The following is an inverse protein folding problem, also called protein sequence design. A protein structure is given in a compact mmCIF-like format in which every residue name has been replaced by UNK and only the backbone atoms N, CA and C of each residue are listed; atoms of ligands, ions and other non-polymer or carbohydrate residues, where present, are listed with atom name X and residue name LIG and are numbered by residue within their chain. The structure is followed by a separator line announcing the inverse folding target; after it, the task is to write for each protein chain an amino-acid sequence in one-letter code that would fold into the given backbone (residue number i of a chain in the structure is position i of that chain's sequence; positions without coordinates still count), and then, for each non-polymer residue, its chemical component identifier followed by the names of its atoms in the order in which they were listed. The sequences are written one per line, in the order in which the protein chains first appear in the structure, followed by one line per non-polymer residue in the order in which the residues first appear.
data_IF_727629762049
#
_entry.id   IF_727629762049
#
_cell.length_a   1.000
_cell.length_b   1.000
_cell.length_c   1.000
_cell.angle_alpha   90.00
_cell.angle_beta   90.00
_cell.angle_gamma   90.00
#
_symmetry.space_group_name_H-M   'P 1'
#
loop_
_entity.id
_entity.type
_entity.pdbx_description
1 polymer ?
#
# COMPACT_ATOMS: atom_id res chain seq x y z
N UNK A 1 12.09 20.50 6.69
CA UNK A 1 11.67 19.35 5.42
C UNK A 1 13.28 19.24 4.67
N UNK A 2 13.62 17.82 4.42
CA UNK A 2 14.70 17.62 3.88
C UNK A 2 14.44 18.10 2.24
N UNK A 3 15.55 18.20 1.46
CA UNK A 3 15.15 17.92 -0.31
C UNK A 3 14.83 16.74 -1.12
N UNK A 4 15.07 15.74 0.19
CA UNK A 4 14.00 14.66 -0.37
C UNK A 4 12.40 14.28 -0.16
N UNK A 5 12.06 14.95 0.94
CA UNK A 5 10.72 15.52 1.28
C UNK A 5 9.99 16.48 0.73
N UNK A 6 10.68 17.43 0.23
CA UNK A 6 10.18 18.66 -0.49
C UNK A 6 10.26 17.84 -2.19
N UNK A 7 10.34 16.97 -2.75
CA UNK A 7 11.09 16.37 -3.91
C UNK A 7 9.26 15.19 -3.57
N UNK A 8 9.49 14.67 -2.93
CA UNK A 8 8.19 13.63 -2.60
C UNK A 8 6.86 14.76 -2.34
N UNK A 9 6.83 16.28 -1.81
CA UNK A 9 5.72 16.87 -1.82
C UNK A 9 5.55 17.29 -2.90
N UNK A 10 6.19 17.79 -3.56
CA UNK A 10 5.81 17.83 -5.02
C UNK A 10 5.59 16.84 -6.16
N UNK A 11 5.31 15.79 -6.08
CA UNK A 11 5.12 14.48 -6.60
C UNK A 11 4.05 14.34 -6.37
N UNK A 12 4.11 14.00 -5.52
CA UNK A 12 2.34 13.19 -4.90
C UNK A 12 1.29 14.56 -4.80
N UNK A 13 1.70 15.89 -4.64
CA UNK A 13 0.74 17.22 -5.01
C UNK A 13 0.15 17.09 -6.42
N UNK A 14 1.14 16.77 -7.15
CA UNK A 14 0.91 16.84 -8.73
C UNK A 14 0.18 15.57 -9.24
N UNK A 15 0.23 14.63 -8.67
CA UNK A 15 -0.29 13.07 -8.94
C UNK A 15 -1.75 12.98 -8.55
N UNK A 16 -2.29 13.38 -7.07
CA UNK A 16 -3.13 13.69 -6.26
C UNK A 16 -4.35 14.08 -6.97
N UNK A 17 -5.02 13.06 -7.29
CA UNK A 17 -6.38 13.40 -7.94
C UNK A 17 -7.31 12.86 -6.94
N UNK A 18 -8.81 12.97 -6.86
CA UNK A 18 -9.84 12.62 -6.29
C UNK A 18 -10.71 11.96 -7.26
N UNK A 19 -10.94 10.85 -7.27
CA UNK A 19 -11.50 9.70 -8.47
C UNK A 19 -12.77 9.06 -8.03
N UNK A 20 -13.72 9.04 -7.99
CA UNK A 20 -14.77 7.94 -7.42
C UNK A 20 -14.71 7.75 -5.85
N UNK A 21 -14.75 8.84 -5.06
CA UNK A 21 -14.34 9.10 -3.57
C UNK A 21 -13.19 8.24 -2.87
N UNK A 22 -11.94 8.13 -3.68
CA UNK A 22 -10.92 8.20 -3.11
C UNK A 22 -9.96 9.12 -3.75
N UNK A 23 -8.65 9.20 -3.18
CA UNK A 23 -7.64 9.68 -3.44
C UNK A 23 -6.57 8.71 -4.41
N UNK A 24 -6.22 9.16 -5.43
CA UNK A 24 -5.26 8.18 -6.48
C UNK A 24 -4.25 9.19 -6.76
N UNK A 25 -2.85 8.63 -5.72
CA UNK A 25 -1.32 8.86 -5.82
C UNK A 25 -0.63 8.33 -6.39
N UNK A 26 0.07 8.83 -7.16
CA UNK A 26 1.07 8.00 -8.09
C UNK A 26 2.31 7.56 -7.09
N UNK A 27 3.44 6.70 -7.76
CA UNK A 27 3.99 6.05 -6.63
C UNK A 27 5.52 7.36 -6.49
N UNK A 28 5.63 8.03 -5.62
CA UNK A 28 6.55 8.92 -5.37
C UNK A 28 7.93 8.31 -6.10
N UNK A 29 8.17 8.19 -6.91
CA UNK A 29 9.43 7.55 -7.75
C UNK A 29 10.42 8.59 -7.58
N UNK A 30 11.56 7.91 -7.67
CA UNK A 30 12.78 9.15 -6.94
C UNK A 30 13.25 9.55 -8.63
N UNK A 31 13.00 8.39 -9.86
CA UNK A 31 12.90 8.70 -11.00
C UNK A 31 11.84 8.59 -11.61
N UNK A 32 11.14 9.45 -12.50
CA UNK A 32 10.15 9.09 -13.35
C UNK A 32 9.89 8.45 -14.21
N UNK A 33 11.38 8.07 -14.78
CA UNK A 33 11.59 7.11 -16.14
C UNK A 33 12.38 5.67 -15.86
N UNK A 34 11.89 5.43 -13.96
CA UNK A 34 12.39 4.02 -13.29
C UNK A 34 12.48 2.92 -14.79
N UNK A 35 13.31 2.29 -14.90
CA UNK A 35 12.95 0.96 -15.54
C UNK A 35 13.88 -0.24 -14.61
N UNK A 36 12.74 -1.35 -14.02
CA UNK A 36 13.14 -2.27 -12.85
C UNK A 36 13.75 -3.30 -13.85
N UNK A 37 14.55 -4.53 -13.74
CA UNK A 37 15.06 -5.77 -13.92
C UNK A 37 13.81 -6.58 -13.85
N UNK A 38 13.04 -7.26 -14.99
CA UNK A 38 12.64 -8.13 -14.74
C UNK A 38 12.90 -9.39 -13.28
N UNK A 39 12.36 -9.56 -12.37
CA UNK A 39 12.31 -10.03 -11.43
C UNK A 39 11.65 -10.77 -11.49
N UNK A 40 10.20 -11.22 -12.17
CA UNK A 40 9.37 -12.65 -12.34
C UNK A 40 10.08 -14.18 -11.33
N UNK A 41 11.17 -14.57 -11.76
CA UNK A 41 11.95 -15.50 -11.21
C UNK A 41 12.20 -15.47 -9.88
N UNK A 42 12.10 -14.54 -9.13
CA UNK A 42 12.43 -14.49 -7.93
C UNK A 42 11.05 -14.57 -7.54
N UNK A 43 10.09 -13.77 -7.53
CA UNK A 43 8.73 -14.24 -7.09
C UNK A 43 7.81 -15.38 -6.95
N UNK A 44 8.35 -15.92 -8.75
CA UNK A 44 8.20 -17.34 -8.40
C UNK A 44 8.90 -18.14 -7.54
N UNK A 45 9.71 -18.35 -7.60
CA UNK A 45 10.75 -18.56 -6.18
C UNK A 45 10.07 -18.91 -4.90
N UNK A 46 10.00 -17.56 -4.47
CA UNK A 46 8.78 -17.32 -3.42
C UNK A 46 7.50 -17.56 -3.10
N UNK A 47 6.88 -17.64 -4.35
CA UNK A 47 5.91 -18.13 -4.54
C UNK A 47 5.87 -19.74 -4.45
N UNK A 48 6.82 -20.49 -5.09
CA UNK A 48 6.88 -22.02 -4.53
C UNK A 48 7.15 -22.31 -3.21
N UNK A 49 8.00 -21.32 -2.45
CA UNK A 49 8.36 -21.62 -1.16
C UNK A 49 6.89 -21.62 -0.27
N UNK A 50 6.11 -20.53 -0.83
CA UNK A 50 4.44 -20.56 0.32
C UNK A 50 3.57 -21.54 -0.19
N UNK A 51 3.96 -22.07 -1.74
CA UNK A 51 2.80 -23.29 -1.95
C UNK A 51 3.24 -24.38 -0.96
N UNK A 52 4.68 -25.10 -0.76
CA UNK A 52 4.80 -25.65 0.23
C UNK A 52 4.50 -25.33 1.86
N UNK A 53 4.38 -24.36 2.13
CA UNK A 53 3.82 -24.37 3.55
C UNK A 53 2.46 -24.14 3.34
N UNK A 54 1.26 -23.99 2.28
CA UNK A 54 0.41 -24.50 2.24
C UNK A 54 -0.14 -25.84 2.08
N UNK A 55 0.31 -26.55 1.25
CA UNK A 55 0.42 -27.73 1.54
C UNK A 55 0.45 -28.54 2.93
N UNK A 56 1.43 -28.02 3.85
CA UNK A 56 1.75 -28.92 4.36
C UNK A 56 1.10 -28.39 5.49
N UNK A 57 0.24 -27.30 5.89
CA UNK A 57 -0.20 -26.58 7.12
C UNK A 57 -1.88 -25.88 6.30
N UNK A 58 -2.78 -27.12 6.49
CA UNK A 58 -3.96 -26.85 6.14
C UNK A 58 -4.30 -25.24 6.49
N UNK A 59 -4.54 -25.15 8.21
CA UNK A 59 -4.86 -23.59 8.60
C UNK A 59 -4.07 -22.93 8.39
N UNK A 60 -2.88 -22.95 8.08
CA UNK A 60 -2.11 -21.49 7.11
C UNK A 60 -2.56 -21.29 5.70
N UNK A 61 -3.15 -22.38 5.04
CA UNK A 61 -3.65 -22.07 3.65
C UNK A 61 -5.09 -21.63 4.13
N UNK A 62 -5.90 -22.07 4.59
CA UNK A 62 -7.12 -21.48 4.77
C UNK A 62 -6.77 -20.40 5.24
N UNK A 63 -6.18 -19.49 5.86
CA UNK A 63 -5.93 -18.46 6.61
C UNK A 63 -5.72 -17.32 5.48
N UNK A 64 -4.22 -17.93 5.16
CA UNK A 64 -3.49 -17.33 3.45
C UNK A 64 -5.26 -16.98 2.47
N UNK A 65 -5.73 -17.85 2.07
CA UNK A 65 -6.34 -17.83 1.14
C UNK A 65 -7.72 -17.05 0.96
N UNK A 66 -8.13 -17.18 3.00
CA UNK A 66 -9.17 -16.24 3.33
C UNK A 66 -8.73 -14.68 2.58
N UNK A 67 -7.59 -14.26 3.39
CA UNK A 67 -6.49 -12.89 3.25
C UNK A 67 -6.49 -12.70 1.66
N UNK A 68 -6.16 -13.26 1.05
CA UNK A 68 -6.13 -12.70 -0.29
C UNK A 68 -7.01 -12.97 -1.04
N UNK A 69 -8.37 -13.65 -0.83
CA UNK A 69 -9.22 -13.41 -1.34
C UNK A 69 -10.20 -11.99 -0.82
N UNK A 70 -9.94 -11.50 0.63
CA UNK A 70 -10.54 -10.41 0.80
C UNK A 70 -9.70 -9.07 0.21
N UNK A 71 -8.92 -9.28 -0.27
CA UNK A 71 -7.61 -8.48 -0.95
C UNK A 71 -8.46 -8.24 -2.38
N UNK A 72 -8.50 -9.14 -3.06
CA UNK A 72 -9.66 -9.34 -4.36
C UNK A 72 -10.57 -8.65 -3.91
N UNK A 73 -11.82 -9.37 -3.20
CA UNK A 73 -12.57 -9.28 -3.45
C UNK A 73 -13.28 -7.77 -3.26
N UNK A 74 -12.13 -6.85 -2.29
CA UNK A 74 -12.67 -5.47 -2.18
C UNK A 74 -11.86 -4.84 -3.23
N UNK A 75 -11.53 -5.26 -3.92
CA UNK A 75 -11.12 -4.70 -5.63
C UNK A 75 -9.72 -3.44 -4.60
N UNK A 76 -8.96 -4.28 -3.97
CA UNK A 76 -7.52 -3.96 -3.87
C UNK A 76 -6.27 -4.37 -4.73
N UNK A 77 -7.05 -5.73 -5.03
CA UNK A 77 -5.91 -6.31 -6.18
C UNK A 77 -6.99 -6.51 -7.56
N UNK A 78 -6.48 -6.60 -8.42
CA UNK A 78 -6.99 -7.34 -9.75
C UNK A 78 -5.79 -7.89 -10.55
N UNK A 79 -6.71 -8.67 -11.34
CA UNK A 79 -5.76 -10.35 -11.91
C UNK A 79 -5.65 -8.60 -13.30
N UNK A 80 -4.36 -8.70 -13.50
CA UNK A 80 -3.42 -7.99 -14.58
C UNK A 80 -4.20 -9.23 -15.80
N UNK A 81 -4.99 -8.31 -16.97
CA UNK A 81 -5.36 -8.45 -17.75
C UNK A 81 -4.29 -9.08 -19.29
N UNK A 82 -5.35 -9.98 -19.79
CA UNK A 82 -3.70 -10.81 -20.51
C UNK A 82 -2.95 -9.85 -21.89
N UNK A 83 -3.57 -8.79 -22.17
CA UNK A 83 -2.73 -7.99 -22.71
C UNK A 83 -2.12 -6.68 -22.52
N UNK A 84 -2.58 -7.05 -21.12
CA UNK A 84 -1.09 -5.72 -20.49
C UNK A 84 -0.38 -7.08 -19.79
N UNK A 85 -0.09 -8.11 -20.38
CA UNK A 85 1.10 -8.95 -19.83
C UNK A 85 2.25 -8.74 -20.66
N UNK A 86 2.08 -8.15 -21.54
CA UNK A 86 3.62 -7.90 -22.28
C UNK A 86 4.44 -6.25 -22.03
N UNK A 87 3.43 -5.70 -21.00
CA UNK A 87 4.44 -4.54 -20.99
C UNK A 87 5.55 -4.26 -21.28
N UNK A 88 6.58 -3.49 -22.18
CA UNK A 88 7.88 -3.17 -22.40
C UNK A 88 8.28 -1.94 -22.00
N UNK A 89 7.88 -1.08 -21.37
CA UNK A 89 8.49 0.09 -21.17
C UNK A 89 9.50 -0.07 -19.71
N UNK A 90 9.93 -1.03 -18.64
CA UNK A 90 10.16 -1.73 -17.70
C UNK A 90 9.62 -1.11 -16.67
N UNK A 91 8.61 -0.64 -16.30
CA UNK A 91 7.67 -0.39 -15.27
C UNK A 91 7.53 -1.55 -15.05
N UNK A 92 7.20 -2.83 -14.62
CA UNK A 92 6.95 -3.85 -14.60
C UNK A 92 7.67 -4.41 -12.90
N UNK A 93 7.62 -4.62 -11.94
CA UNK A 93 7.87 -5.09 -10.82
C UNK A 93 7.26 -6.26 -9.65
N UNK A 94 7.18 -7.38 -9.67
CA UNK A 94 6.84 -8.53 -8.95
C UNK A 94 7.07 -8.22 -7.12
N UNK A 95 6.44 -7.76 -6.33
CA UNK A 95 6.26 -7.70 -5.05
C UNK A 95 6.39 -9.23 -4.77
N UNK A 96 7.26 -10.08 -4.34
CA UNK A 96 7.15 -11.07 -3.22
C UNK A 96 6.42 -10.79 -2.19
N UNK A 97 5.31 -12.32 -1.44
CA UNK A 97 4.82 -12.08 -0.07
C UNK A 97 4.59 -13.02 0.49
N UNK A 98 4.38 -13.28 1.72
CA UNK A 98 4.46 -14.00 3.13
C UNK A 98 3.64 -13.91 4.16
N UNK A 99 2.90 -14.75 4.83
CA UNK A 99 2.38 -15.18 5.65
C UNK A 99 2.56 -14.27 6.93
N UNK A 100 2.59 -13.88 7.94
CA UNK A 100 2.77 -13.54 9.50
C UNK A 100 1.61 -13.85 10.25
N UNK A 101 1.83 -14.56 11.20
CA UNK A 101 0.69 -14.46 11.98
C UNK A 101 0.91 -13.41 13.41
N UNK A 102 -0.34 -12.60 13.69
CA UNK A 102 -0.12 -11.37 14.85
C UNK A 102 0.10 -12.36 16.44
N UNK A 103 1.26 -12.02 17.14
CA UNK A 103 1.43 -12.92 18.24
C UNK A 103 0.77 -12.78 19.30
N UNK A 104 -0.55 -12.31 19.20
CA UNK A 104 -1.71 -11.94 20.72
C UNK A 104 -2.69 -12.01 19.55
N UNK A 105 -2.82 -12.13 18.54
CA UNK A 105 -4.38 -12.46 18.13
C UNK A 105 -4.59 -13.85 17.17
N UNK A 106 -3.31 -14.49 16.89
CA UNK A 106 -3.15 -15.43 15.94
C UNK A 106 -3.95 -15.38 14.94
N UNK A 107 -3.82 -13.88 14.33
CA UNK A 107 -4.69 -13.79 12.94
C UNK A 107 -3.61 -13.25 11.84
N UNK A 108 -3.83 -14.02 10.58
CA UNK A 108 -2.92 -13.68 9.41
C UNK A 108 -2.60 -12.31 9.28
N UNK A 109 -1.50 -12.12 8.41
CA UNK A 109 -1.66 -11.01 7.93
C UNK A 109 -0.69 -11.20 6.73
N UNK A 110 -0.91 -11.01 4.89
CA UNK A 110 0.03 -11.17 4.19
C UNK A 110 0.67 -10.10 4.14
N UNK A 111 1.86 -9.91 3.93
CA UNK A 111 3.00 -8.84 3.98
C UNK A 111 3.65 -8.88 2.32
N UNK A 112 3.49 -7.72 1.90
CA UNK A 112 4.23 -7.53 0.25
C UNK A 112 5.01 -7.00 0.79
N UNK A 113 6.46 -7.65 0.18
CA UNK A 113 7.90 -6.88 0.42
C UNK A 113 8.10 -6.24 -0.47
N UNK A 114 8.42 -5.05 -0.34
CA UNK A 114 8.89 -4.02 -1.64
C UNK A 114 10.32 -3.61 -1.54
N UNK A 115 10.85 -4.27 -0.59
CA UNK A 115 12.41 -4.30 -0.07
C UNK A 115 13.37 -5.53 -0.71
N UNK A 116 12.30 -6.72 -1.22
CA UNK A 116 12.85 -7.43 -2.14
C UNK A 116 14.09 -7.05 -2.98
N UNK A 117 15.33 -7.37 -3.05
CA UNK A 117 15.93 -6.84 -3.93
C UNK A 117 16.10 -8.36 -5.29
N UNK A 118 16.37 -7.46 -6.47
CA UNK A 118 16.89 -8.28 -7.54
C UNK A 118 17.73 -7.16 -8.85
N UNK A 119 19.00 -7.99 -8.59
CA UNK A 119 19.66 -7.15 -9.83
C UNK A 119 20.25 -5.76 -9.20
N UNK A 120 20.26 -5.75 -7.61
CA UNK A 120 20.63 -4.79 -7.26
C UNK A 120 19.32 -3.22 -7.22
N UNK A 121 18.24 -4.10 -8.15
CA UNK A 121 17.06 -2.87 -7.78
C UNK A 121 16.29 -3.61 -6.37
N UNK A 122 15.51 -2.68 -6.06
CA UNK A 122 14.18 -3.16 -4.78
C UNK A 122 13.12 -1.83 -5.20
N UNK A 123 11.86 -2.04 -5.22
CA UNK A 123 10.86 -1.48 -5.08
C UNK A 123 10.61 0.03 -4.06
N UNK A 124 11.22 -0.32 -2.56
CA UNK A 124 11.98 0.34 -1.79
C UNK A 124 12.93 1.37 -1.84
N UNK A 125 14.02 0.97 -2.95
CA UNK A 125 15.02 1.57 -3.09
C UNK A 125 14.68 3.06 -3.96
N UNK A 126 13.44 2.67 -4.97
CA UNK A 126 13.04 3.69 -6.29
C UNK A 126 12.12 4.45 -5.52
N UNK A 127 11.38 4.14 -4.34
CA UNK A 127 10.39 5.48 -3.68
C UNK A 127 11.40 6.39 -2.63
N UNK A 128 10.54 7.64 -2.66
CA UNK A 128 10.65 8.64 -1.99
C UNK A 128 9.95 8.33 -0.59
N UNK A 129 10.42 8.09 0.44
CA UNK A 129 9.75 7.37 1.56
C UNK A 129 8.55 9.36 2.14
N UNK A 130 9.18 10.00 1.71
CA UNK A 130 8.46 11.35 2.25
C UNK A 130 8.52 11.89 3.76
N UNK A 131 7.99 13.08 4.00
CA UNK A 131 8.20 13.66 5.76
C UNK A 131 7.24 12.43 6.37
N UNK A 132 7.64 12.64 7.92
CA UNK A 132 6.63 12.02 8.60
C UNK A 132 6.08 13.42 8.81
N UNK A 133 4.51 12.95 8.23
CA UNK A 133 3.17 13.75 8.25
C UNK A 133 1.78 13.53 9.03
N UNK A 134 2.00 12.66 10.12
CA UNK A 134 1.45 12.33 11.22
C UNK A 134 1.70 13.23 12.36
N UNK A 135 0.76 13.34 13.18
CA UNK A 135 0.90 14.45 14.43
C UNK A 135 1.63 13.80 15.48
N UNK A 136 2.63 14.64 16.37
CA UNK A 136 3.45 14.47 17.39
C UNK A 136 2.35 13.12 18.60
N UNK A 137 2.85 12.29 18.63
CA UNK A 137 1.79 11.28 19.80
C UNK A 137 1.35 11.96 20.98
N UNK A 138 2.97 13.06 21.30
CA UNK A 138 2.68 13.79 22.79
C UNK A 138 1.58 14.66 22.46
N UNK A 139 1.51 15.89 21.52
CA UNK A 139 0.70 16.34 20.82
C UNK A 139 -0.66 16.08 21.21
N UNK A 140 -0.73 14.87 20.19
CA UNK A 140 -1.81 13.95 20.24
C UNK A 140 -2.42 13.83 21.75
N UNK A 141 -1.94 13.31 22.42
CA UNK A 141 -2.30 13.13 23.81
C UNK A 141 -2.52 14.36 24.46
N UNK A 142 -1.55 14.85 24.42
CA UNK A 142 -2.22 16.25 25.57
C UNK A 142 -3.55 16.96 25.03
N UNK A 143 -3.12 16.98 23.81
CA UNK A 143 -4.70 17.90 22.79
C UNK A 143 -6.09 16.50 23.48
N UNK A 144 -5.97 15.01 23.38
CA UNK A 144 -6.97 14.44 23.92
C UNK A 144 -7.22 14.69 25.66
N UNK A 145 -6.27 14.71 26.63
CA UNK A 145 -6.59 15.24 27.56
C UNK A 145 -7.01 16.42 28.35
N UNK A 146 -7.62 17.63 27.32
CA UNK A 146 -7.58 19.18 27.49
C UNK A 146 -9.44 19.11 27.64
N UNK A 147 -10.21 18.03 27.38
CA UNK A 147 -11.59 18.68 26.79
C UNK A 147 -11.94 17.29 28.01
N UNK A 148 -13.53 17.26 28.55
CA UNK A 148 -13.87 16.09 29.46
C UNK A 148 -14.40 15.02 28.74
N UNK A 149 -14.84 14.82 27.50
CA UNK A 149 -14.98 13.67 26.27
C UNK A 149 -14.36 14.02 25.42
N UNK A 150 -13.30 12.24 25.05
CA UNK A 150 -12.58 12.57 23.73
C UNK A 150 -13.43 11.16 23.11
N UNK A 151 -13.51 11.84 21.69
CA UNK A 151 -13.94 10.59 20.70
C UNK A 151 -12.48 10.12 19.84
N UNK A 152 -13.14 9.03 19.33
CA UNK A 152 -11.72 8.06 19.17
C UNK A 152 -12.58 7.60 17.33
N UNK A 153 -12.08 7.55 16.31
CA UNK A 153 -12.17 6.73 14.98
C UNK A 153 -11.09 5.99 14.57
N UNK A 154 -11.24 4.78 13.79
CA UNK A 154 -10.05 3.97 13.15
C UNK A 154 -10.51 4.62 11.55
N UNK A 155 -9.47 4.46 10.72
CA UNK A 155 -9.96 4.42 9.24
C UNK A 155 -9.27 3.11 8.71
N UNK A 156 -10.25 1.99 8.70
CA UNK A 156 -10.07 0.93 8.25
C UNK A 156 -9.54 0.80 6.86
N UNK A 157 -8.40 -0.34 7.24
CA UNK A 157 -7.29 -0.30 5.90
C UNK A 157 -6.80 0.99 5.14
N UNK A 158 -6.30 2.23 6.05
CA UNK A 158 -6.18 3.38 5.99
C UNK A 158 -4.82 3.70 4.31
N UNK A 159 -4.33 2.80 4.53
CA UNK A 159 -3.54 2.73 2.87
C UNK A 159 -4.41 2.58 1.82
N UNK A 160 -5.16 1.37 2.24
CA UNK A 160 -5.77 0.97 0.66
C UNK A 160 -6.83 2.10 0.13
N UNK A 161 -6.99 2.85 0.62
CA UNK A 161 -8.05 4.04 0.63
C UNK A 161 -7.51 5.08 -0.07
N UNK A 162 -5.85 4.75 -0.37
CA UNK A 162 -5.54 5.82 -1.43
C UNK A 162 -5.16 4.45 -2.85
N UNK A 163 -5.68 5.03 -4.19
CA UNK A 163 -5.58 4.46 -5.40
C UNK A 163 -4.19 4.66 -5.62
N UNK A 164 -3.33 3.96 -6.71
CA UNK A 164 -2.58 3.44 -7.11
C UNK A 164 -2.85 3.50 -8.62
N UNK A 165 -2.31 4.84 -9.64
CA UNK A 165 -2.78 5.08 -10.51
C UNK A 165 -2.13 4.01 -11.90
N UNK A 166 -2.92 3.82 -12.56
CA UNK A 166 -2.86 2.41 -14.09
C UNK A 166 -0.97 2.11 -14.32
N UNK A 167 -0.60 3.95 -14.33
CA UNK A 167 0.62 4.14 -14.87
C UNK A 167 1.96 3.62 -14.03
N UNK A 168 1.53 3.43 -12.96
CA UNK A 168 2.53 3.00 -11.55
C UNK A 168 2.19 1.64 -11.52
N UNK A 169 0.64 1.14 -11.33
CA UNK A 169 0.57 -0.06 -10.55
C UNK A 169 0.88 -1.24 -11.08
N UNK A 170 1.28 -1.75 -11.97
CA UNK A 170 2.41 -2.50 -12.68
C UNK A 170 3.58 -2.72 -11.83
N UNK A 171 4.14 -1.91 -10.53
CA UNK A 171 5.26 -1.99 -10.12
C UNK A 171 4.52 -2.43 -8.70
N UNK A 172 3.58 -2.91 -8.81
CA UNK A 172 3.22 -3.47 -7.13
C UNK A 172 2.67 -5.07 -7.84
N UNK A 173 3.17 -5.55 -9.24
CA UNK A 173 2.43 -6.70 -9.55
C UNK A 173 2.85 -7.95 -8.57
N UNK A 174 2.09 -8.90 -8.45
CA UNK A 174 2.35 -10.17 -7.90
C UNK A 174 2.22 -11.46 -8.38
N UNK A 175 2.75 -12.65 -7.54
CA UNK A 175 1.71 -13.95 -8.31
C UNK A 175 1.18 -14.98 -7.26
N UNK A 176 -0.23 -14.88 -7.69
CA UNK A 176 -1.22 -15.66 -7.57
C UNK A 176 -1.63 -16.89 -7.60
N UNK A 177 -2.32 -17.70 -6.74
CA UNK A 177 -3.21 -18.78 -7.73
C UNK A 177 -4.42 -18.20 -7.52
N UNK A 178 -5.23 -18.58 -8.48
CA UNK A 178 -6.39 -18.38 -9.13
C UNK A 178 -7.18 -18.95 -7.61
N UNK A 179 -8.12 -18.55 -6.96
CA UNK A 179 -9.43 -18.59 -6.49
C UNK A 179 -8.39 -19.29 -5.14
N UNK A 180 -7.36 -19.28 -4.81
CA UNK A 180 -6.20 -19.69 -3.79
C UNK A 180 -5.62 -21.39 -4.49
N UNK A 181 -6.15 -21.86 -5.10
CA UNK A 181 -5.96 -23.16 -5.47
C UNK A 181 -4.53 -23.77 -6.16
N UNK A 182 -4.27 -24.13 -5.25
CA UNK A 182 -2.43 -24.22 -5.72
C UNK A 182 -2.02 -25.29 -6.62
N UNK A 183 -3.05 -26.32 -6.57
CA UNK A 183 -3.27 -27.19 -8.56
C UNK A 183 -3.21 -26.06 -9.35
N UNK A 184 -3.51 -25.34 -9.98
CA UNK A 184 -3.80 -24.52 -11.01
C UNK A 184 -1.86 -23.35 -10.91
N UNK A 185 -1.91 -22.78 -12.24
CA UNK A 185 -0.66 -22.41 -12.65
C UNK A 185 -1.08 -20.69 -11.53
N UNK A 186 0.44 -20.02 -11.45
CA UNK A 186 0.44 -18.94 -11.08
C UNK A 186 -0.02 -17.81 -12.43
N UNK A 187 -0.80 -16.82 -11.43
CA UNK A 187 -1.46 -16.11 -12.48
C UNK A 187 -0.90 -14.82 -12.11
N UNK A 188 -0.97 -13.43 -12.61
CA UNK A 188 -0.18 -12.17 -12.25
C UNK A 188 -1.29 -11.24 -12.15
N UNK A 189 -1.10 -10.95 -10.41
CA UNK A 189 -2.37 -9.91 -10.16
C UNK A 189 -1.54 -8.59 -9.89
N UNK A 190 -1.84 -7.34 -9.66
CA UNK A 190 -1.25 -5.75 -8.96
C UNK A 190 -2.87 -5.35 -8.73
N UNK A 191 -1.68 -4.63 -7.40
CA UNK A 191 -2.53 -3.77 -6.41
C UNK A 191 -2.93 -2.30 -6.80
N UNK A 192 -4.03 -1.90 -6.95
CA UNK A 192 -4.59 -0.99 -7.23
C UNK A 192 -4.60 0.59 -6.32
N UNK A 193 -4.02 0.20 -5.23
CA UNK A 193 -3.64 1.01 -3.93
C UNK A 193 -2.51 1.06 -3.48
N UNK A 194 -1.92 2.02 -2.45
CA UNK A 194 -1.09 1.76 -1.75
C UNK A 194 -1.54 0.63 -0.66
N UNK A 195 -0.28 0.43 -0.46
CA UNK A 195 -0.03 -1.06 0.32
C UNK A 195 0.71 -1.32 1.46
N UNK A 196 0.66 -1.70 2.78
CA UNK A 196 1.41 -2.34 3.40
C UNK A 196 3.12 -2.67 3.33
N UNK A 197 4.19 -2.18 3.42
CA UNK A 197 5.83 -2.62 2.99
C UNK A 197 6.53 -1.46 2.35
N UNK A 198 5.16 -0.63 1.12
CA UNK A 198 5.95 0.22 0.41
C UNK A 198 6.19 1.24 1.86
N UNK A 199 7.68 1.69 1.50
CA UNK A 199 7.80 2.85 2.63
C UNK A 199 7.47 4.80 2.47
N UNK A 200 6.78 4.53 0.93
CA UNK A 200 6.13 5.89 0.87
C UNK A 200 5.05 5.43 1.36
N UNK A 201 4.11 4.72 1.62
CA UNK A 201 2.99 4.37 1.62
C UNK A 201 2.24 5.42 2.97
N UNK A 202 2.80 4.94 3.74
CA UNK A 202 2.16 6.07 5.24
C UNK A 202 2.56 7.33 4.72
N UNK A 203 2.95 7.95 4.14
CA UNK A 203 3.11 9.03 4.06
C UNK A 203 2.34 9.45 3.02
N UNK A 204 2.00 9.22 1.58
CA UNK A 204 1.00 8.96 0.69
C UNK A 204 -0.64 8.81 1.40
N UNK A 205 -0.66 8.42 2.07
CA UNK A 205 -1.90 8.03 3.09
C UNK A 205 -2.10 9.06 4.09
N UNK A 206 -1.17 9.56 4.93
CA UNK A 206 -1.01 11.03 5.32
C UNK A 206 -1.34 12.15 4.69
N UNK A 207 -1.02 12.02 3.79
CA UNK A 207 -0.97 13.26 2.87
C UNK A 207 -2.92 13.06 2.08
N UNK A 208 -3.20 12.10 1.65
CA UNK A 208 -4.66 12.08 1.17
C UNK A 208 -5.26 12.83 2.31
N UNK A 209 -5.01 12.03 3.30
CA UNK A 209 -6.19 12.01 4.49
C UNK A 209 -6.03 13.81 5.25
N UNK A 210 -4.82 14.12 4.87
CA UNK A 210 -4.82 15.98 5.03
C UNK A 210 -5.45 16.64 3.70
N UNK A 211 -5.10 16.22 2.92
CA UNK A 211 -5.74 16.45 1.51
C UNK A 211 -7.06 16.65 1.44
N UNK A 212 -8.05 15.63 1.88
CA UNK A 212 -9.18 15.52 2.15
C UNK A 212 -10.02 16.17 2.96
N UNK A 213 -9.36 16.86 4.44
CA UNK A 213 -9.74 17.64 5.05
C UNK A 213 -9.76 19.11 4.54
N UNK A 214 -8.06 19.45 3.58
CA UNK A 214 -8.31 20.96 3.08
C UNK A 214 -9.27 21.06 1.97
N UNK A 215 -9.32 19.97 1.33
CA UNK A 215 -10.08 19.99 -0.18
C UNK A 215 -11.87 19.98 0.60
N UNK A 216 -12.39 19.56 1.56
CA UNK A 216 -13.77 19.50 1.98
C UNK A 216 -13.66 20.75 3.20
N UNK A 217 -12.82 21.79 3.32
CA UNK A 217 -13.11 23.21 4.47
C UNK A 217 -14.05 23.56 4.20
N UNK A 218 -14.95 24.23 3.54
CA UNK A 218 -16.04 24.74 3.13
C UNK A 218 -17.30 23.61 3.56
N UNK A 219 -16.86 22.50 3.25
CA UNK A 219 -18.59 21.76 4.18
C UNK A 219 -18.51 21.55 5.60
N UNK A 220 -17.61 21.59 6.11
CA UNK A 220 -17.52 21.18 7.29
C UNK A 220 -17.03 22.78 8.64
N UNK A 221 -17.12 22.28 9.45
CA UNK A 221 -16.71 23.52 10.75
C UNK A 221 -15.49 23.03 10.42
N UNK A 222 -14.92 24.45 11.11
CA UNK A 222 -13.83 24.76 10.95
C UNK A 222 -12.98 23.28 12.34
N UNK A 223 -13.73 23.22 13.53
CA UNK A 223 -12.93 22.41 14.24
C UNK A 223 -12.84 21.11 14.00
N UNK A 224 -13.41 20.79 12.84
CA UNK A 224 -13.69 19.20 11.74
C UNK A 224 -12.50 18.92 11.07
N UNK A 225 -12.44 19.99 10.63
CA UNK A 225 -11.02 19.98 10.11
C UNK A 225 -10.05 19.99 10.27
N UNK A 226 -9.41 21.31 11.24
CA UNK A 226 -8.72 21.22 12.33
C UNK A 226 -8.28 19.49 13.09
N UNK A 227 -9.14 19.04 13.76
CA UNK A 227 -9.04 18.13 14.36
C UNK A 227 -8.33 16.48 13.45
N UNK A 228 -8.42 16.30 12.17
CA UNK A 228 -8.25 15.56 11.29
C UNK A 228 -6.93 16.26 11.03
N UNK A 229 -6.67 17.44 11.06
CA UNK A 229 -4.96 17.66 10.31
C UNK A 229 -3.89 18.00 11.09
N UNK A 230 -4.51 18.05 12.60
CA UNK A 230 -3.63 17.78 13.87
C UNK A 230 -3.64 16.53 14.74
N UNK A 231 -4.94 16.23 14.62
CA UNK A 231 -5.06 14.79 15.97
C UNK A 231 -5.06 13.66 15.25
N UNK A 232 -5.26 13.66 13.90
CA UNK A 232 -4.97 11.90 13.10
C UNK A 232 -3.39 11.98 13.76
N UNK A 233 -3.20 10.65 14.22
CA UNK A 233 -2.04 9.64 13.95
C UNK A 233 -2.35 8.32 13.26
N UNK A 234 -1.26 7.78 11.99
CA UNK A 234 -1.19 6.88 11.37
C UNK A 234 0.16 6.17 12.29
N UNK A 235 -0.36 4.72 12.49
CA UNK A 235 0.48 3.41 13.09
C UNK A 235 1.13 2.57 11.92
#
# INVERSE_FOLDING_TARGET
MSKEDQLFMDRVSYSAKLVNGHYSIGLPLKNKAVKMPNNRALAEQRALNIKKKLQRDQSFQEDYVSFMGDVINKGYAVKVPDEELSRGDGKVWFIPHHGVYHPKKHKIRVVFDCGASYQGASLNGQLLQGPDLTSSLIGVLTRFRQERVAVMADVESMFHQVKVPPEDADLLRFLWWPEGDISQELQEYRMEVHLFGATSSPSCASYALRRCAEDTRQLFDAAVVDTVLHNFLCR
#
